data_IF_410559252386
#
_entry.id   IF_410559252386
#
_cell.length_a   1.000
_cell.length_b   1.000
_cell.length_c   1.000
_cell.angle_alpha   90.00
_cell.angle_beta   90.00
_cell.angle_gamma   90.00
#
_symmetry.space_group_name_H-M   'P 1'
#
loop_
_entity.id
_entity.type
_entity.pdbx_description
1 polymer ?
#
# COMPACT_ATOMS: atom_id res chain seq x y z
N UNK A 1 -1.37 6.35 3.22
CA UNK A 1 -2.05 7.83 2.24
C UNK A 1 -2.86 7.29 1.33
N UNK A 2 -3.61 8.22 0.80
CA UNK A 2 -5.06 7.74 0.28
C UNK A 2 -4.68 8.87 -1.15
N UNK A 3 -4.80 8.26 -2.20
CA UNK A 3 -4.35 9.37 -3.26
C UNK A 3 -2.89 10.18 -3.75
N UNK A 4 -1.84 9.83 -2.53
CA UNK A 4 -1.01 10.81 -2.48
C UNK A 4 -1.09 11.32 -1.33
N UNK A 5 -2.10 12.01 -0.83
CA UNK A 5 -2.03 12.18 -0.10
C UNK A 5 -2.01 11.98 1.40
N UNK A 6 -1.63 12.80 2.26
CA UNK A 6 -1.68 12.26 4.11
C UNK A 6 -3.32 11.84 4.01
N UNK A 7 -3.82 10.85 5.11
CA UNK A 7 -4.66 10.33 5.68
C UNK A 7 -4.89 11.19 6.63
N UNK A 8 -5.92 11.96 7.01
CA UNK A 8 -6.07 12.53 7.95
C UNK A 8 -6.34 12.07 9.36
N UNK A 9 -7.42 11.29 9.37
CA UNK A 9 -7.86 10.25 10.35
C UNK A 9 -8.79 9.21 10.00
N UNK A 10 -8.67 7.74 10.47
CA UNK A 10 -8.92 6.89 10.23
C UNK A 10 -10.62 6.54 9.47
N UNK A 11 -10.98 7.27 9.81
CA UNK A 11 -12.32 7.28 9.05
C UNK A 11 -12.51 8.08 7.39
N UNK A 12 -11.44 8.22 7.13
CA UNK A 12 -11.53 8.98 6.32
C UNK A 12 -11.84 7.66 4.77
N UNK A 13 -12.94 8.19 3.84
CA UNK A 13 -13.98 7.56 3.19
C UNK A 13 -13.28 7.48 1.99
N UNK A 14 -13.00 6.05 1.80
CA UNK A 14 -12.28 5.38 0.38
C UNK A 14 -12.98 4.79 -0.67
N UNK A 15 -13.06 5.01 -1.73
CA UNK A 15 -13.69 5.25 -3.13
C UNK A 15 -13.28 3.80 -3.89
N UNK A 16 -13.94 3.20 -4.55
CA UNK A 16 -13.22 2.94 -5.76
C UNK A 16 -12.34 3.56 -6.95
N UNK A 17 -11.33 2.97 -7.09
CA UNK A 17 -10.52 4.26 -7.87
C UNK A 17 -9.39 4.59 -6.75
N UNK A 18 -9.67 4.68 -6.17
CA UNK A 18 -8.41 5.07 -4.96
C UNK A 18 -7.40 4.73 -5.09
N UNK A 19 -6.38 5.27 -4.42
CA UNK A 19 -5.04 4.50 -4.51
C UNK A 19 -4.01 4.71 -2.98
N UNK A 20 -4.52 3.66 -1.97
CA UNK A 20 -4.35 3.43 -1.27
C UNK A 20 -1.90 2.93 -1.24
N UNK A 21 -1.46 3.98 -0.50
CA UNK A 21 -0.17 3.63 -0.18
C UNK A 21 0.42 3.64 1.06
N UNK A 22 0.63 2.20 1.23
CA UNK A 22 0.59 1.63 2.81
C UNK A 22 2.46 1.30 2.69
N UNK A 23 3.37 2.30 3.76
CA UNK A 23 4.82 1.59 3.59
C UNK A 23 4.65 1.27 4.85
N UNK A 24 5.12 0.13 4.77
CA UNK A 24 6.03 -0.51 5.73
C UNK A 24 7.28 0.01 5.97
N UNK A 25 8.06 -1.18 7.06
CA UNK A 25 9.55 -0.56 7.32
C UNK A 25 10.56 -1.58 6.00
N UNK A 26 9.72 -2.52 5.32
CA UNK A 26 11.13 -3.49 4.56
C UNK A 26 10.03 -2.63 3.09
N UNK A 27 9.34 -2.45 3.18
CA UNK A 27 8.33 -2.31 1.93
C UNK A 27 7.00 -1.41 1.66
N UNK A 28 6.94 -1.00 0.55
CA UNK A 28 5.78 -0.25 0.22
C UNK A 28 4.47 -1.10 -0.63
N UNK A 29 3.56 -0.71 -0.36
CA UNK A 29 2.70 -1.52 -1.02
C UNK A 29 1.77 -0.13 -1.55
N UNK A 30 1.45 -0.56 -2.93
CA UNK A 30 0.51 0.92 -3.56
C UNK A 30 -0.37 0.00 -4.18
N UNK A 31 -1.74 0.17 -3.78
CA UNK A 31 -2.81 -0.75 -3.82
C UNK A 31 -3.87 0.14 -4.31
N UNK A 32 -4.19 0.05 -5.36
CA UNK A 32 -5.59 0.77 -6.30
C UNK A 32 -6.75 0.07 -6.13
N UNK A 33 -7.83 0.53 -5.32
CA UNK A 33 -9.18 -0.22 -4.95
C UNK A 33 -9.76 -0.04 -5.81
N UNK A 34 -11.01 -1.10 -6.03
CA UNK A 34 -11.65 -1.79 -7.28
C UNK A 34 -12.92 -1.75 -6.70
N UNK A 35 -13.18 -2.25 -5.51
CA UNK A 35 -14.54 -2.18 -4.83
C UNK A 35 -14.48 -2.03 -3.38
N UNK A 36 -15.44 -2.00 -2.59
CA UNK A 36 -15.68 -1.91 -1.54
C UNK A 36 -16.30 -3.44 -0.86
N UNK A 37 -15.68 -4.11 -0.37
CA UNK A 37 -15.72 -5.81 -0.14
C UNK A 37 -17.55 -5.15 1.35
N UNK A 38 -17.97 -5.70 1.12
CA UNK A 38 -19.88 -6.00 2.10
C UNK A 38 -19.09 -6.58 3.11
N UNK A 39 -18.10 -7.54 3.13
CA UNK A 39 -17.67 -7.85 4.64
C UNK A 39 -16.14 -8.36 4.21
N UNK A 40 -15.46 -8.35 6.01
CA UNK A 40 -14.22 -9.12 5.31
C UNK A 40 -14.17 -10.73 5.13
N UNK A 41 -13.84 -10.87 3.69
CA UNK A 41 -13.90 -12.10 3.59
C UNK A 41 -12.81 -12.90 3.11
N UNK A 42 -12.76 -14.59 2.94
CA UNK A 42 -11.73 -15.25 2.79
C UNK A 42 -10.11 -14.35 1.76
N UNK A 43 -9.27 -14.36 1.33
CA UNK A 43 -8.31 -13.77 0.65
C UNK A 43 -8.72 -13.54 -0.49
N UNK A 44 -8.63 -14.94 -1.66
CA UNK A 44 -9.26 -14.77 -2.45
C UNK A 44 -10.37 -13.73 -3.03
N UNK A 45 -11.55 -13.37 -2.56
CA UNK A 45 -12.39 -12.44 -2.82
C UNK A 45 -11.81 -11.35 -2.42
N UNK A 46 -10.95 -10.90 -1.52
CA UNK A 46 -10.47 -9.99 -0.55
C UNK A 46 -9.17 -9.23 -2.21
N UNK A 47 -8.60 -10.40 -2.64
CA UNK A 47 -7.58 -9.85 -3.43
C UNK A 47 -8.44 -9.52 -5.38
N UNK A 48 -10.16 -9.40 -5.28
CA UNK A 48 -10.49 -9.44 -6.30
C UNK A 48 -10.98 -7.37 -5.79
N UNK A 49 -10.30 -7.51 -4.98
CA UNK A 49 -11.25 -5.45 -4.18
C UNK A 49 -9.96 -4.81 -4.74
N UNK A 50 -9.24 -5.30 -5.00
CA UNK A 50 -7.75 -4.28 -5.19
C UNK A 50 -6.84 -4.60 -6.67
N UNK A 51 -6.23 -4.10 -7.08
CA UNK A 51 -5.24 -4.21 -8.03
C UNK A 51 -3.65 -3.73 -7.23
N UNK A 52 -2.74 -4.61 -7.40
CA UNK A 52 -1.75 -4.65 -6.89
C UNK A 52 -0.81 -3.96 -7.63
N UNK A 53 -0.72 -2.42 -7.54
CA UNK A 53 0.72 -1.68 -8.37
C UNK A 53 1.75 -1.63 -7.62
N UNK A 54 2.00 -2.63 -6.53
CA UNK A 54 3.39 -1.89 -5.76
C UNK A 54 4.61 -2.25 -6.58
N UNK A 55 5.46 -0.93 -6.49
CA UNK A 55 6.95 -0.92 -6.92
C UNK A 55 7.69 -2.75 -6.11
N UNK A 56 8.60 -3.42 -7.34
CA UNK A 56 9.48 -4.16 -6.96
C UNK A 56 10.16 -3.79 -5.54
N UNK A 57 10.17 -4.82 -4.22
CA UNK A 57 11.00 -4.39 -3.44
C UNK A 57 12.39 -4.02 -3.56
N UNK A 58 12.91 -2.55 -2.88
CA UNK A 58 14.02 -2.29 -3.09
C UNK A 58 15.40 -3.83 -2.63
N UNK A 59 15.95 -4.09 -3.43
CA UNK A 59 17.17 -5.19 -3.20
C UNK A 59 17.56 -4.44 -1.84
N UNK A 60 17.13 -5.63 -1.14
CA UNK A 60 17.86 -5.91 0.66
C UNK A 60 19.28 -5.99 0.16
N UNK A 61 20.41 -5.16 0.11
CA UNK A 61 21.51 -4.93 -0.15
C UNK A 61 22.24 -3.78 -0.23
N UNK A 62 22.09 -2.52 -0.04
CA UNK A 62 22.66 -1.49 0.49
C UNK A 62 22.19 -0.79 1.98
N UNK A 63 23.24 -1.15 2.74
CA UNK A 63 23.55 -0.61 3.86
C UNK A 63 24.67 0.91 2.53
N UNK A 64 24.48 2.08 3.24
CA UNK A 64 25.41 2.95 2.50
C UNK A 64 26.46 2.37 2.96
N UNK A 65 27.63 2.21 2.37
CA UNK A 65 28.86 2.02 2.83
C UNK A 65 29.29 3.56 3.43
N UNK A 66 30.15 3.82 4.60
CA UNK A 66 30.78 4.81 4.77
C UNK A 66 30.06 5.63 6.12
N UNK A 67 29.88 5.19 7.51
CA UNK A 67 30.54 6.40 8.05
C UNK A 67 31.97 5.72 8.93
N UNK A 68 33.11 5.69 8.18
CA UNK A 68 34.52 6.10 8.91
C UNK A 68 34.97 6.88 8.15
N UNK A 69 35.86 7.87 9.19
CA UNK A 69 37.01 7.31 10.12
C UNK A 69 36.41 7.51 11.52
#
# INVERSE_FOLDING_TARGET
>A
RINRDKAAQASDQVKPGDVLTITLERRIFIWKVLGAGARRGPAEEARTLYEDMSPPPAPKGEAPPDAIP
#
